data_IF_779079782400
#
_entry.id   IF_779079782400
#
_cell.length_a   1.000
_cell.length_b   1.000
_cell.length_c   1.000
_cell.angle_alpha   90.00
_cell.angle_beta   90.00
_cell.angle_gamma   90.00
#
_symmetry.space_group_name_H-M   'P 1'
#
loop_
_entity.id
_entity.type
_entity.pdbx_description
1 polymer ?
#
# COMPACT_ATOMS: atom_id res chain seq x y z
N UNK A 1 4.42 2.02 18.95
CA UNK A 1 4.96 3.42 18.99
C UNK A 1 6.05 3.74 18.03
N UNK A 2 6.96 3.01 19.08
CA UNK A 2 8.24 3.55 18.09
C UNK A 2 8.62 3.10 16.55
N UNK A 3 7.97 1.94 16.43
CA UNK A 3 7.66 1.52 14.69
C UNK A 3 7.06 2.17 13.90
N UNK A 4 6.05 3.09 14.11
CA UNK A 4 5.35 3.62 13.49
C UNK A 4 5.65 5.53 13.16
N UNK A 5 6.26 5.66 14.47
CA UNK A 5 6.94 6.82 14.70
C UNK A 5 8.06 6.85 13.02
N UNK A 6 9.09 5.34 13.30
CA UNK A 6 10.19 5.81 12.69
C UNK A 6 9.48 5.84 11.08
N UNK A 7 8.69 5.27 10.30
CA UNK A 7 7.93 4.77 9.46
C UNK A 7 7.49 6.40 8.79
N UNK A 8 6.35 7.19 9.80
CA UNK A 8 6.13 8.32 9.28
C UNK A 8 7.11 9.68 9.36
N UNK A 9 8.39 9.13 10.37
CA UNK A 9 9.34 10.13 10.02
C UNK A 9 9.97 9.79 8.74
N UNK A 10 10.03 8.79 7.86
CA UNK A 10 11.01 8.36 6.78
C UNK A 10 10.04 8.59 6.01
N UNK A 11 8.67 8.89 5.97
CA UNK A 11 7.95 9.78 4.88
C UNK A 11 7.91 10.92 4.73
N UNK A 12 7.96 11.45 5.89
CA UNK A 12 8.08 12.93 5.85
C UNK A 12 9.53 13.67 5.34
N UNK A 13 10.54 13.16 6.15
CA UNK A 13 12.11 13.18 4.98
C UNK A 13 11.92 12.89 3.84
N UNK A 14 11.07 12.30 3.52
CA UNK A 14 10.75 11.12 1.71
C UNK A 14 11.59 10.62 1.30
N UNK A 15 11.28 9.52 0.20
CA UNK A 15 12.05 8.58 -0.16
C UNK A 15 12.65 9.64 -1.65
N UNK A 16 13.95 9.22 -1.79
CA UNK A 16 14.26 10.19 -2.74
C UNK A 16 14.71 8.80 -4.13
N UNK A 17 15.03 9.59 -5.22
CA UNK A 17 15.11 8.85 -6.33
C UNK A 17 15.36 9.71 -7.27
N UNK A 18 16.69 9.74 -8.56
CA UNK A 18 17.05 10.77 -9.40
C UNK A 18 16.02 11.73 -9.20
N UNK A 19 16.21 12.85 -8.69
CA UNK A 19 16.30 14.31 -7.67
C UNK A 19 14.83 14.47 -7.73
N UNK A 20 13.53 13.50 -7.87
CA UNK A 20 12.52 13.51 -7.39
C UNK A 20 12.15 12.86 -5.89
N UNK A 21 11.34 13.37 -4.92
CA UNK A 21 11.11 13.12 -3.67
C UNK A 21 9.48 12.37 -3.66
N UNK A 22 9.30 11.32 -2.76
CA UNK A 22 7.90 10.78 -2.80
C UNK A 22 8.03 10.89 -1.04
N UNK A 23 7.01 11.68 -0.64
CA UNK A 23 6.98 12.56 0.60
C UNK A 23 5.64 12.30 1.20
N UNK A 24 4.95 12.42 2.57
CA UNK A 24 4.18 12.33 2.84
C UNK A 24 3.46 14.12 3.27
N UNK A 25 2.90 14.58 2.66
CA UNK A 25 2.21 16.03 2.91
C UNK A 25 1.31 16.41 3.71
N UNK A 26 0.13 15.42 3.92
CA UNK A 26 -0.71 15.07 4.68
C UNK A 26 -1.18 14.20 5.95
N UNK A 27 -1.37 14.65 6.89
CA UNK A 27 -1.74 13.55 8.05
C UNK A 27 -2.67 14.01 9.05
N UNK A 28 -3.91 12.79 8.70
CA UNK A 28 -5.37 13.44 9.18
C UNK A 28 -6.02 11.86 10.27
N UNK A 29 -6.73 11.85 11.43
CA UNK A 29 -7.31 11.39 12.11
C UNK A 29 -7.75 10.35 11.44
N UNK A 30 -8.02 8.93 11.38
CA UNK A 30 -8.72 7.80 11.17
C UNK A 30 -10.12 7.69 11.61
N UNK A 31 -10.86 6.29 11.49
CA UNK A 31 -11.71 6.24 12.22
C UNK A 31 -11.59 5.97 13.69
N UNK A 32 -10.55 5.71 13.87
CA UNK A 32 -10.32 4.73 15.22
C UNK A 32 -8.93 5.74 15.70
N UNK A 33 -8.53 5.35 17.01
CA UNK A 33 -7.56 6.33 17.61
C UNK A 33 -5.97 6.17 16.80
N UNK A 34 -6.21 4.69 16.39
CA UNK A 34 -4.80 3.99 16.12
C UNK A 34 -5.04 3.85 14.16
N UNK A 35 -6.04 4.70 13.60
CA UNK A 35 -5.83 4.90 12.49
C UNK A 35 -5.78 6.30 11.92
N UNK A 36 -5.07 6.11 10.86
CA UNK A 36 -4.81 7.90 10.06
C UNK A 36 -4.97 7.24 8.80
N UNK A 37 -5.12 8.86 8.29
CA UNK A 37 -5.13 9.21 6.22
C UNK A 37 -3.95 9.75 6.41
N UNK A 38 -3.11 9.20 5.26
CA UNK A 38 -1.86 9.93 4.92
C UNK A 38 -2.25 10.26 3.42
N UNK A 39 -1.77 11.40 3.17
CA UNK A 39 -1.66 11.83 1.45
C UNK A 39 -0.05 11.85 1.01
N UNK A 40 0.11 10.67 -0.19
CA UNK A 40 1.79 11.03 -0.36
C UNK A 40 1.75 12.00 -1.64
N UNK A 41 3.08 12.58 -1.74
CA UNK A 41 2.55 13.26 -3.56
C UNK A 41 4.29 13.11 -4.11
N UNK A 42 4.25 13.12 -5.00
CA UNK A 42 5.86 13.55 -5.67
C UNK A 42 5.85 14.81 -6.43
N UNK A 43 6.79 15.46 -5.90
CA UNK A 43 6.77 17.41 -6.77
C UNK A 43 5.73 18.09 -6.75
N UNK A 44 5.02 18.15 -5.00
CA UNK A 44 3.57 18.53 -5.03
C UNK A 44 2.59 18.29 -5.65
N UNK A 45 2.41 17.26 -6.06
CA UNK A 45 1.39 16.38 -7.12
C UNK A 45 1.15 15.10 -5.83
N UNK A 46 -0.27 14.84 -5.49
CA UNK A 46 -1.05 13.48 -5.15
C UNK A 46 -0.74 12.48 -5.64
N UNK A 47 0.10 11.76 -5.32
CA UNK A 47 0.17 10.54 -5.79
C UNK A 47 -0.66 9.53 -5.43
N UNK A 48 -0.95 9.38 -4.15
CA UNK A 48 -2.14 8.46 -3.32
C UNK A 48 -2.49 9.00 -2.22
N UNK A 49 -3.19 8.13 -1.59
CA UNK A 49 -3.88 7.90 -0.37
C UNK A 49 -3.07 6.74 0.65
N UNK A 50 -2.95 6.75 1.61
CA UNK A 50 -2.35 5.71 2.93
C UNK A 50 -3.18 5.40 3.56
N UNK A 51 -4.06 4.70 4.35
CA UNK A 51 -4.46 4.64 5.39
C UNK A 51 -3.61 3.64 6.36
N UNK A 52 -3.18 4.08 7.48
CA UNK A 52 -2.33 3.22 8.23
C UNK A 52 -3.60 3.07 9.68
N UNK A 53 -3.41 1.56 10.41
CA UNK A 53 -3.51 1.27 11.50
C UNK A 53 -2.72 0.28 12.13
N UNK A 54 -2.05 1.22 13.34
CA UNK A 54 -0.87 1.01 14.36
C UNK A 54 -1.08 -0.35 15.08
N UNK A 55 -2.52 -0.83 14.76
CA UNK A 55 -2.40 -2.00 15.56
C UNK A 55 -3.18 -1.41 17.32
N UNK A 56 -3.44 -2.23 17.86
CA UNK A 56 -3.94 -3.01 19.11
C UNK A 56 -3.72 -4.07 19.83
N UNK A 57 -2.30 -4.01 20.22
CA UNK A 57 -2.22 -5.59 21.05
C UNK A 57 -2.74 -5.83 22.08
N UNK A 58 -2.75 -7.07 22.46
CA UNK A 58 -2.76 -8.26 21.72
C UNK A 58 -3.50 -8.81 19.97
N UNK A 59 -4.99 -8.15 20.16
CA UNK A 59 -5.91 -8.35 19.26
C UNK A 59 -5.98 -8.02 17.93
N UNK A 60 -5.40 -7.00 17.51
CA UNK A 60 -5.57 -6.25 16.45
C UNK A 60 -3.83 -5.98 15.96
N UNK A 61 -3.82 -6.36 14.86
CA UNK A 61 -2.24 -6.54 14.32
C UNK A 61 -2.55 -5.13 13.55
N UNK A 62 -1.34 -4.59 12.86
CA UNK A 62 -1.05 -3.63 11.79
C UNK A 62 -1.44 -3.30 10.73
N UNK A 63 -1.69 -2.43 9.86
CA UNK A 63 -1.95 -2.90 8.40
C UNK A 63 -2.14 -1.42 8.09
N UNK A 64 -1.94 -1.66 6.65
CA UNK A 64 -1.84 -0.53 5.47
C UNK A 64 -2.81 -0.55 4.22
N UNK A 65 -3.60 0.16 3.72
CA UNK A 65 -4.33 0.12 2.58
C UNK A 65 -3.61 1.91 1.64
N UNK A 66 -2.97 1.24 0.71
CA UNK A 66 -2.34 1.73 -0.63
C UNK A 66 -4.42 2.18 -1.67
N UNK A 67 -4.55 3.09 -1.89
CA UNK A 67 -5.72 3.71 -2.69
C UNK A 67 -5.56 5.11 -3.37
N UNK A 68 -6.62 5.21 -3.97
CA UNK A 68 -6.18 6.16 -5.47
C UNK A 68 -5.13 6.60 -5.85
N UNK A 69 -4.23 5.50 -6.34
CA UNK A 69 -2.97 5.20 -6.85
C UNK A 69 -2.93 5.97 -8.34
N UNK A 70 -2.31 6.84 -8.37
CA UNK A 70 -1.82 7.65 -9.63
C UNK A 70 -1.11 6.50 -10.43
N UNK A 71 -1.44 5.90 -12.12
CA UNK A 71 -1.23 5.03 -12.68
C UNK A 71 0.44 5.14 -12.89
N UNK A 72 1.56 6.31 -12.83
CA UNK A 72 2.53 6.82 -13.01
C UNK A 72 3.26 6.09 -11.62
N UNK A 73 2.82 5.71 -10.69
CA UNK A 73 3.15 4.81 -9.20
C UNK A 73 3.87 3.22 -10.20
N UNK A 74 3.28 2.60 -10.45
CA UNK A 74 3.38 1.81 -11.04
C UNK A 74 4.54 1.21 -11.93
N UNK A 75 5.02 0.56 -11.81
CA UNK A 75 7.07 0.66 -12.32
C UNK A 75 7.36 1.53 -12.06
N UNK A 76 7.67 2.35 -11.09
CA UNK A 76 8.20 3.78 -10.86
C UNK A 76 8.99 2.82 -9.82
N UNK A 77 10.66 3.86 -10.05
CA UNK A 77 11.41 3.65 -8.86
C UNK A 77 10.68 3.20 -7.17
N UNK A 78 9.96 4.52 -7.27
CA UNK A 78 8.99 4.62 -5.79
C UNK A 78 8.37 3.30 -5.45
N UNK A 79 7.72 2.24 -6.42
CA UNK A 79 6.95 1.36 -6.23
C UNK A 79 7.91 0.70 -5.33
N UNK A 80 8.75 -0.48 -5.49
CA UNK A 80 9.74 -0.76 -4.67
C UNK A 80 10.57 -0.38 -3.55
N UNK A 81 11.13 0.98 -3.54
CA UNK A 81 11.21 1.62 -2.67
C UNK A 81 10.19 2.02 -1.19
N UNK A 82 8.97 2.08 -1.77
CA UNK A 82 7.54 2.50 -1.21
C UNK A 82 6.81 0.86 -0.22
N UNK A 83 7.25 -0.27 -1.26
CA UNK A 83 6.70 -1.18 -0.52
C UNK A 83 7.88 -2.04 0.41
N UNK A 84 9.09 -1.44 0.15
CA UNK A 84 10.25 -2.03 0.94
C UNK A 84 10.34 -1.36 2.68
N UNK A 85 9.61 0.26 2.33
CA UNK A 85 9.89 0.34 3.59
C UNK A 85 8.35 0.07 4.19
N UNK A 86 7.06 -0.06 3.49
CA UNK A 86 6.01 -0.44 4.27
C UNK A 86 6.47 -1.97 4.96
N UNK A 87 6.87 -2.67 4.16
CA UNK A 87 7.23 -4.19 4.61
C UNK A 87 8.16 -3.95 6.18
N UNK A 88 9.05 -2.99 6.13
CA UNK A 88 9.30 -3.06 7.51
C UNK A 88 8.59 -2.95 8.87
N UNK A 89 7.28 -2.61 8.69
CA UNK A 89 7.02 -1.90 9.78
C UNK A 89 5.39 -2.95 9.72
N UNK A 90 4.86 -2.68 8.54
CA UNK A 90 3.47 -3.88 8.60
C UNK A 90 3.64 -5.19 7.96
N UNK A 91 3.20 -5.85 8.84
CA UNK A 91 2.66 -7.36 8.36
C UNK A 91 1.47 -7.89 7.48
N UNK A 92 0.31 -6.75 7.35
CA UNK A 92 -0.50 -7.00 6.50
C UNK A 92 -0.85 -5.62 5.32
N UNK A 93 -0.47 -5.46 3.98
CA UNK A 93 -0.98 -4.28 3.25
C UNK A 93 -2.17 -4.79 2.27
N UNK A 94 -2.59 -3.48 1.54
CA UNK A 94 -3.92 -3.76 0.66
C UNK A 94 -3.41 -2.42 -0.42
N UNK A 95 -3.11 -3.34 -1.69
CA UNK A 95 -2.79 -2.22 -2.66
C UNK A 95 -3.72 -2.25 -3.86
N UNK A 96 -4.57 -1.19 -3.90
CA UNK A 96 -5.64 -0.78 -4.81
C UNK A 96 -5.21 -0.93 -6.15
N UNK A 97 -5.33 -2.20 -7.01
CA UNK A 97 -4.59 -2.10 -8.32
C UNK A 97 -5.78 -1.84 -9.34
N UNK A 98 -6.92 -1.40 -9.13
CA UNK A 98 -7.79 -0.83 -10.77
C UNK A 98 -6.59 -0.05 -11.75
N UNK A 99 -5.44 1.06 -11.47
CA UNK A 99 -4.72 2.11 -11.75
C UNK A 99 -4.00 0.65 -12.82
N UNK A 100 -3.42 -0.32 -12.33
CA UNK A 100 -2.63 -1.17 -12.43
C UNK A 100 -2.70 -1.97 -13.78
N UNK A 101 -2.65 -2.02 -14.78
CA UNK A 101 -3.20 -2.12 -15.76
C UNK A 101 -2.62 -3.37 -15.79
N UNK A 102 -1.67 -4.03 -15.83
CA UNK A 102 -1.63 -5.20 -15.87
C UNK A 102 -1.85 -6.24 -15.10
N UNK A 103 -1.33 -6.01 -13.77
CA UNK A 103 -2.05 -6.95 -12.36
C UNK A 103 -3.63 -7.36 -13.07
N UNK A 104 -4.44 -6.13 -13.02
CA UNK A 104 -5.86 -5.99 -13.73
C UNK A 104 -6.47 -6.92 -14.72
N UNK A 105 -5.25 -6.99 -15.87
CA UNK A 105 -5.50 -8.11 -16.63
C UNK A 105 -5.47 -9.47 -16.79
N UNK A 106 -4.19 -9.28 -15.72
CA UNK A 106 -3.56 -10.98 -15.36
C UNK A 106 -4.63 -11.26 -14.43
N UNK A 107 -5.19 -10.62 -13.55
CA UNK A 107 -6.45 -11.11 -12.77
C UNK A 107 -7.44 -11.56 -13.02
N UNK A 108 -7.94 -10.65 -14.31
CA UNK A 108 -9.33 -10.64 -15.08
C UNK A 108 -8.86 -12.11 -15.96
N UNK A 109 -7.79 -12.66 -16.09
CA UNK A 109 -7.65 -14.11 -17.09
C UNK A 109 -7.25 -15.05 -16.05
N UNK A 110 -7.53 -15.01 -14.47
CA UNK A 110 -7.68 -16.04 -13.53
C UNK A 110 -6.05 -16.13 -13.52
N UNK A 111 -5.10 -15.52 -13.74
CA UNK A 111 -3.32 -15.77 -12.84
C UNK A 111 -3.71 -15.41 -11.67
N UNK A 112 -3.09 -16.54 -10.89
CA UNK A 112 -3.33 -16.38 -9.13
C UNK A 112 -2.55 -15.20 -9.08
N UNK A 113 -3.20 -14.44 -7.59
CA UNK A 113 -2.54 -13.09 -7.39
C UNK A 113 -0.58 -13.07 -7.11
N UNK A 114 -0.46 -14.35 -6.86
CA UNK A 114 0.86 -14.86 -6.31
C UNK A 114 2.09 -14.37 -7.70
N UNK A 115 1.31 -14.74 -9.05
CA UNK A 115 1.83 -14.98 -10.11
C UNK A 115 1.85 -13.73 -10.91
N UNK A 116 1.21 -12.86 -10.11
CA UNK A 116 0.66 -11.23 -11.00
C UNK A 116 1.98 -10.14 -10.75
N UNK A 117 1.75 -9.29 -11.72
CA UNK A 117 3.08 -8.20 -11.64
C UNK A 117 3.29 -7.87 -9.84
N UNK A 118 1.80 -6.80 -9.75
CA UNK A 118 1.75 -6.40 -7.96
C UNK A 118 2.59 -7.70 -7.33
N UNK A 119 1.58 -9.00 -7.42
CA UNK A 119 1.60 -10.08 -6.71
C UNK A 119 3.17 -10.41 -6.30
N UNK A 120 3.77 -10.79 -7.77
CA UNK A 120 5.04 -10.66 -7.09
C UNK A 120 6.00 -9.54 -6.72
N UNK A 121 5.96 -8.43 -6.86
CA UNK A 121 6.65 -7.40 -5.61
C UNK A 121 6.65 -7.62 -4.22
N UNK A 122 4.93 -7.92 -4.30
CA UNK A 122 4.40 -7.99 -2.38
C UNK A 122 5.66 -9.11 -2.00
N UNK A 123 5.45 -10.36 -2.94
CA UNK A 123 6.53 -11.75 -2.69
C UNK A 123 7.81 -11.63 -2.57
N UNK A 124 8.49 -10.40 -3.00
CA UNK A 124 9.91 -9.91 -3.23
C UNK A 124 10.24 -9.01 -1.91
N UNK A 125 9.16 -8.49 -1.14
CA UNK A 125 8.99 -7.66 0.23
C UNK A 125 8.27 -8.62 1.28
N UNK A 126 8.47 -10.07 1.08
CA UNK A 126 8.00 -10.79 2.06
C UNK A 126 6.59 -11.09 2.57
N UNK A 127 5.49 -10.53 1.61
CA UNK A 127 4.18 -11.21 2.01
C UNK A 127 3.91 -12.28 1.39
N UNK A 128 3.63 -13.44 2.16
CA UNK A 128 3.17 -14.59 1.73
C UNK A 128 2.35 -15.11 1.20
N UNK A 129 1.08 -14.23 1.80
CA UNK A 129 -0.53 -15.12 1.91
C UNK A 129 -1.28 -13.99 1.37
N UNK A 130 -1.71 -14.18 -0.27
CA UNK A 130 -2.05 -12.67 -1.05
C UNK A 130 -3.41 -13.33 -1.76
N UNK A 131 -4.30 -12.11 -1.50
CA UNK A 131 -5.85 -12.23 -2.05
C UNK A 131 -6.35 -11.56 -2.44
N UNK A 132 -6.82 -11.65 -3.91
CA UNK A 132 -7.67 -10.82 -4.67
C UNK A 132 -8.97 -10.71 -3.68
N UNK A 133 -8.95 -9.54 -3.57
CA UNK A 133 -9.96 -9.01 -3.17
C UNK A 133 -11.11 -7.73 -4.55
N UNK A 134 -11.76 -8.65 -5.72
CA UNK A 134 -12.36 -8.23 -6.44
C UNK A 134 -13.75 -8.96 -5.89
N UNK A 135 -15.01 -7.78 -6.17
CA UNK A 135 -15.91 -7.55 -5.95
C UNK A 135 -16.77 -7.48 -7.48
N UNK A 136 -17.35 -8.42 -7.96
CA UNK A 136 -18.14 -8.23 -9.30
C UNK A 136 -19.06 -7.54 -8.97
N UNK A 137 -19.55 -6.54 -9.83
CA UNK A 137 -21.17 -5.86 -9.39
C UNK A 137 -21.63 -5.71 -7.83
N UNK A 138 -21.06 -4.40 -7.20
CA UNK A 138 -21.73 -3.64 -6.32
C UNK A 138 -21.00 -2.26 -5.84
N UNK A 139 -21.11 -1.46 -6.47
CA UNK A 139 -20.23 -0.54 -6.06
C UNK A 139 -20.41 0.43 -4.63
N UNK A 140 -20.19 -0.62 -3.71
CA UNK A 140 -20.67 0.03 -2.21
C UNK A 140 -19.72 -0.06 -1.38
N UNK A 141 -18.20 -0.41 -1.43
CA UNK A 141 -17.24 -0.86 -0.46
C UNK A 141 -16.43 -0.71 -1.35
N UNK A 142 -15.48 -0.03 -1.88
CA UNK A 142 -14.21 -0.32 -1.65
C UNK A 142 -13.66 -0.39 -3.31
N UNK A 143 -12.25 0.05 -3.82
CA UNK A 143 -11.58 -0.68 -4.89
C UNK A 143 -10.89 -1.99 -5.08
N UNK A 144 -11.00 -2.21 -6.48
CA UNK A 144 -10.00 -3.45 -6.29
C UNK A 144 -8.71 -3.80 -5.86
N UNK A 145 -8.45 -4.57 -4.50
CA UNK A 145 -7.17 -4.61 -4.44
C UNK A 145 -6.60 -5.94 -4.19
N UNK A 146 -5.45 -5.88 -3.88
CA UNK A 146 -4.90 -6.79 -3.74
C UNK A 146 -4.25 -7.34 -2.26
N UNK A 147 -4.63 -7.56 -1.55
CA UNK A 147 -4.05 -8.36 -0.37
C UNK A 147 -2.87 -9.07 0.19
N UNK A 148 -2.15 -8.55 0.75
CA UNK A 148 -0.49 -9.25 1.14
C UNK A 148 -0.31 -9.41 2.92
N UNK A 149 -0.18 -10.68 3.47
CA UNK A 149 0.34 -11.16 4.78
C UNK A 149 1.37 -11.42 4.53
N UNK A 150 2.54 -11.24 5.82
CA UNK A 150 3.44 -11.98 5.81
C UNK A 150 3.75 -13.01 6.82
N UNK A 151 2.48 -13.26 7.54
CA UNK A 151 2.00 -14.46 8.25
C UNK A 151 1.49 -14.80 9.16
N UNK A 152 0.48 -15.25 9.93
CA UNK A 152 -0.53 -15.18 11.30
C UNK A 152 0.79 -15.50 12.68
#
# INVERSE_FOLDING_TARGET
>A
MRHFESFLNALTQGIKHEGKRLYLSKREGGRFVEEENLTLEIDGKRLMFAKVFYGRKPYWKEWIELFHIEPSFFSSPFEDKLYELISEHFGRIFVEYYEDKQTSLELQRGVPPEETRLGKKLIEHGYKHLKNWYFPEGWMEGGYKLQGEKGL
#
